data_IF_630253944668
#
_entry.id   IF_630253944668
#
_cell.length_a   1.000
_cell.length_b   1.000
_cell.length_c   1.000
_cell.angle_alpha   90.00
_cell.angle_beta   90.00
_cell.angle_gamma   90.00
#
_symmetry.space_group_name_H-M   'P 1'
#
loop_
_entity.id
_entity.type
_entity.pdbx_description
1 polymer ?
#
# COMPACT_ATOMS: atom_id res chain seq x y z
N UNK A 1 -13.99 -8.34 12.71
CA UNK A 1 -13.44 -9.16 11.51
C UNK A 1 -13.38 -7.84 10.33
N UNK A 2 -12.54 -6.87 9.88
CA UNK A 2 -10.80 -7.11 10.09
C UNK A 2 -10.70 -5.46 9.99
N UNK A 3 -9.85 -4.87 11.35
CA UNK A 3 -9.45 -3.26 10.98
C UNK A 3 -8.22 -3.24 9.47
N UNK A 4 -8.38 -4.30 8.94
CA UNK A 4 -7.00 -3.97 7.64
C UNK A 4 -7.30 -4.14 6.15
N UNK A 5 -6.97 -2.91 5.21
CA UNK A 5 -7.27 -3.66 3.86
C UNK A 5 -6.30 -3.59 3.00
N UNK A 6 -6.45 -4.95 1.92
CA UNK A 6 -4.72 -5.28 1.51
C UNK A 6 -5.20 -5.22 -0.08
N UNK A 7 -4.14 -5.55 -0.88
CA UNK A 7 -4.06 -5.95 -2.27
C UNK A 7 -2.47 -6.04 -2.50
N UNK A 8 -2.75 -7.15 -3.94
CA UNK A 8 -1.14 -7.71 -4.39
C UNK A 8 -1.36 -7.48 -5.35
N UNK A 9 0.18 -7.33 -6.07
CA UNK A 9 0.13 -6.68 -7.41
C UNK A 9 1.89 -7.29 -8.16
N UNK A 10 2.22 -7.65 -9.11
CA UNK A 10 3.28 -7.85 -9.30
C UNK A 10 4.62 -6.09 -9.91
N UNK A 11 5.66 -6.31 -9.39
CA UNK A 11 6.72 -5.20 -9.55
C UNK A 11 6.82 -5.52 -11.02
N UNK A 12 7.38 -4.16 -11.65
CA UNK A 12 7.94 -4.10 -12.78
C UNK A 12 9.42 -3.13 -12.22
N UNK A 13 9.39 -2.17 -11.35
CA UNK A 13 10.52 -1.44 -11.17
C UNK A 13 10.89 -1.15 -9.35
N UNK A 14 11.02 -1.82 -8.20
CA UNK A 14 11.28 -1.72 -6.85
C UNK A 14 11.74 -0.33 -6.63
N UNK A 15 13.19 0.06 -7.76
CA UNK A 15 13.88 0.83 -6.66
C UNK A 15 13.51 2.26 -6.55
N UNK A 16 11.94 3.06 -6.83
CA UNK A 16 12.15 3.99 -6.57
C UNK A 16 10.84 4.51 -5.70
N UNK A 17 10.12 3.36 -5.62
CA UNK A 17 8.71 3.53 -4.40
C UNK A 17 8.73 4.37 -3.74
N UNK A 18 10.01 4.49 -2.54
CA UNK A 18 9.82 5.69 -1.65
C UNK A 18 9.83 7.20 -1.95
N UNK A 19 10.15 7.22 -3.41
CA UNK A 19 9.71 8.78 -3.27
C UNK A 19 8.28 9.13 -4.40
N UNK A 20 8.03 8.25 -4.34
CA UNK A 20 6.70 8.21 -5.06
C UNK A 20 4.95 8.26 -4.25
N UNK A 21 5.40 8.21 -2.98
CA UNK A 21 4.03 7.91 -2.18
C UNK A 21 3.53 9.70 -2.03
N UNK A 22 2.51 9.82 -1.75
CA UNK A 22 1.95 10.80 -1.12
C UNK A 22 2.31 11.19 0.23
N UNK A 23 1.93 12.10 0.95
CA UNK A 23 3.09 12.60 2.21
C UNK A 23 2.28 11.50 3.37
N UNK A 24 3.27 10.97 3.19
CA UNK A 24 3.39 9.70 4.41
C UNK A 24 4.89 9.76 5.35
N UNK A 25 4.55 9.37 5.95
CA UNK A 25 5.80 9.60 7.48
C UNK A 25 6.45 8.05 7.16
N UNK A 26 7.63 7.69 6.28
CA UNK A 26 8.04 6.80 6.32
C UNK A 26 8.61 6.13 8.08
N UNK A 27 8.12 5.36 8.27
CA UNK A 27 8.56 4.74 9.61
C UNK A 27 10.43 3.91 9.15
N UNK A 28 9.75 2.74 8.12
CA UNK A 28 10.96 1.86 8.32
C UNK A 28 11.20 1.64 6.28
N UNK A 29 12.17 1.78 6.09
CA UNK A 29 12.54 1.26 4.44
C UNK A 29 13.77 0.08 4.71
N UNK A 30 13.49 -1.00 4.01
CA UNK A 30 14.72 -2.20 3.86
C UNK A 30 14.38 -2.48 2.50
N UNK A 31 15.28 -3.45 1.62
CA UNK A 31 15.51 -3.74 0.50
C UNK A 31 14.23 -4.65 -0.30
N UNK A 32 13.34 -4.54 0.62
CA UNK A 32 11.70 -5.69 0.23
C UNK A 32 10.74 -5.30 0.85
N UNK A 33 11.05 -4.16 1.90
CA UNK A 33 9.71 -3.31 2.87
C UNK A 33 9.76 -1.98 2.96
N UNK A 34 8.66 -1.26 3.28
CA UNK A 34 8.22 -0.56 3.69
C UNK A 34 7.29 -0.07 4.79
N UNK A 35 7.53 0.43 5.25
CA UNK A 35 6.41 0.47 6.55
C UNK A 35 6.42 2.05 6.49
N UNK A 36 5.10 2.93 6.14
CA UNK A 36 4.76 4.56 6.49
C UNK A 36 3.64 4.52 7.41
N UNK A 37 3.75 5.35 7.82
CA UNK A 37 2.30 5.77 8.83
C UNK A 37 1.36 7.24 7.88
N UNK A 38 0.37 6.99 7.92
CA UNK A 38 -0.79 8.08 7.39
C UNK A 38 -1.38 8.76 8.30
N UNK A 39 -1.11 9.82 8.53
CA UNK A 39 -1.75 10.82 10.09
C UNK A 39 -3.54 11.48 9.62
N UNK A 40 -4.25 10.60 9.62
CA UNK A 40 -5.56 11.57 9.29
C UNK A 40 -5.76 12.89 9.67
N UNK A 41 -5.35 14.31 9.16
CA UNK A 41 -6.02 15.43 9.90
C UNK A 41 -7.11 15.59 10.06
N UNK A 42 -8.25 14.77 10.14
CA UNK A 42 -9.17 15.05 10.63
C UNK A 42 -9.46 14.86 12.14
N UNK A 43 -8.92 13.20 12.51
CA UNK A 43 -9.42 12.89 12.98
C UNK A 43 -8.12 12.26 14.33
N UNK A 44 -7.01 12.93 13.83
CA UNK A 44 -5.44 12.14 14.45
C UNK A 44 -4.98 10.69 15.03
N UNK A 45 -5.85 9.88 13.93
CA UNK A 45 -5.98 8.53 13.80
C UNK A 45 -4.80 8.47 12.82
N UNK A 46 -3.51 7.39 13.51
CA UNK A 46 -2.36 7.13 13.12
C UNK A 46 -2.57 5.26 12.38
N UNK A 47 -2.97 5.62 10.69
CA UNK A 47 -2.94 4.19 9.86
C UNK A 47 -1.73 3.90 9.71
N UNK A 48 -1.57 2.69 9.81
CA UNK A 48 -0.08 1.98 9.19
C UNK A 48 -0.63 1.29 7.41
N UNK A 49 0.51 1.77 7.15
CA UNK A 49 0.58 1.50 5.68
C UNK A 49 1.74 0.62 5.59
N UNK A 50 1.69 -1.01 4.94
CA UNK A 50 3.26 -1.57 4.77
C UNK A 50 3.27 -2.19 3.14
N UNK A 51 4.11 -2.14 2.85
CA UNK A 51 4.49 -2.77 1.30
C UNK A 51 5.66 -3.70 1.31
N UNK A 52 5.38 -5.10 1.06
CA UNK A 52 6.20 -5.94 1.00
C UNK A 52 6.27 -6.18 -0.37
N UNK A 53 7.79 -6.64 -0.45
CA UNK A 53 8.68 -7.21 -1.91
C UNK A 53 8.92 -8.61 -1.93
N UNK A 54 7.37 -9.60 -2.06
CA UNK A 54 7.72 -11.28 -1.99
C UNK A 54 8.92 -11.58 -2.76
N UNK A 55 9.71 -12.87 -2.58
CA UNK A 55 10.71 -13.07 -3.23
C UNK A 55 10.45 -13.56 -5.04
N UNK A 56 9.25 -13.76 -5.14
CA UNK A 56 8.82 -14.12 -6.20
C UNK A 56 8.44 -12.96 -7.07
N UNK A 57 8.45 -11.95 -6.67
CA UNK A 57 8.03 -10.57 -7.51
C UNK A 57 7.08 -9.48 -7.07
N UNK A 58 5.92 -10.22 -6.43
CA UNK A 58 4.97 -9.65 -5.52
C UNK A 58 4.98 -8.95 -4.90
N UNK A 59 3.87 -7.56 -5.18
CA UNK A 59 3.79 -6.46 -3.89
C UNK A 59 2.77 -6.93 -3.07
N UNK A 60 2.72 -6.79 -1.95
CA UNK A 60 1.68 -7.02 -0.96
C UNK A 60 1.79 -5.65 -0.08
N UNK A 61 0.77 -5.09 -0.26
CA UNK A 61 0.30 -3.88 0.22
C UNK A 61 -0.76 -3.89 1.25
N UNK A 62 -0.52 -3.10 2.25
CA UNK A 62 -1.80 -3.19 3.42
C UNK A 62 -1.85 -1.60 3.75
N UNK A 63 -3.12 -1.83 4.37
CA UNK A 63 -3.59 -0.37 5.00
C UNK A 63 -4.34 -1.32 5.99
N UNK A 64 -3.30 -1.00 7.95
CA UNK A 64 -4.12 -0.64 8.80
C UNK A 64 -4.47 0.29 9.91
N UNK A 65 -5.73 0.29 10.59
CA UNK A 65 -5.73 1.28 11.50
C UNK A 65 -5.50 0.90 12.68
N UNK A 66 -4.92 1.67 13.65
CA UNK A 66 -4.49 1.00 15.04
C UNK A 66 -5.43 0.83 15.75
N UNK A 67 -6.54 1.72 15.78
CA UNK A 67 -7.66 1.73 16.54
C UNK A 67 -9.20 1.67 16.58
N UNK A 68 -9.34 1.51 15.39
CA UNK A 68 -10.37 1.11 14.80
C UNK A 68 -11.00 0.66 13.71
N UNK A 69 -12.64 -0.50 14.41
CA UNK A 69 -12.79 -1.27 13.61
C UNK A 69 -14.16 -0.60 13.16
N UNK A 70 -14.16 -0.15 11.88
CA UNK A 70 -14.76 0.43 11.07
C UNK A 70 -14.28 1.95 10.42
N UNK A 71 -13.30 1.58 9.60
CA UNK A 71 -12.73 2.91 9.51
C UNK A 71 -13.49 3.93 7.92
N UNK A 72 -14.92 3.84 7.96
CA UNK A 72 -15.46 4.22 6.86
C UNK A 72 -15.24 4.06 5.41
N UNK A 73 -14.35 3.24 4.82
CA UNK A 73 -13.64 2.90 3.75
C UNK A 73 -12.20 3.77 3.60
N UNK A 74 -11.40 4.74 4.66
CA UNK A 74 -10.36 5.24 5.02
C UNK A 74 -9.08 4.34 4.27
N UNK A 75 -8.84 3.09 4.95
CA UNK A 75 -8.04 2.09 4.82
C UNK A 75 -8.29 1.78 2.73
N UNK A 76 -9.53 1.42 2.32
CA UNK A 76 -10.07 1.27 0.87
C UNK A 76 -9.14 2.27 0.02
N UNK A 77 -10.01 3.46 -0.10
CA UNK A 77 -9.76 4.89 -0.26
C UNK A 77 -8.16 5.16 -0.62
N UNK A 78 -7.30 4.81 0.71
CA UNK A 78 -5.84 5.28 0.71
C UNK A 78 -5.32 3.91 -0.12
N UNK A 79 -5.62 2.75 -0.02
CA UNK A 79 -5.11 1.39 -0.83
C UNK A 79 -5.35 1.78 -2.41
N UNK A 80 -6.53 2.52 -2.98
CA UNK A 80 -7.05 2.45 -4.16
C UNK A 80 -6.12 3.85 -4.51
N UNK A 81 -5.84 5.11 -3.62
CA UNK A 81 -4.92 5.85 -4.17
C UNK A 81 -3.08 5.76 -3.78
N UNK A 82 -2.97 4.61 -3.38
CA UNK A 82 -1.26 3.77 -3.30
C UNK A 82 -1.48 3.30 -5.00
N UNK A 83 -2.61 2.25 -4.98
CA UNK A 83 -2.37 1.42 -6.25
C UNK A 83 -2.32 2.71 -7.96
N UNK A 84 -3.11 3.65 -7.53
CA UNK A 84 -3.00 4.48 -8.59
C UNK A 84 -1.62 5.16 -8.86
N UNK A 85 -1.20 6.01 -7.64
CA UNK A 85 0.31 6.53 -7.49
C UNK A 85 1.54 5.01 -8.11
N UNK A 86 1.53 3.84 -7.96
CA UNK A 86 2.13 3.04 -8.21
C UNK A 86 2.46 2.43 -9.41
N UNK A 87 0.55 2.50 -10.03
CA UNK A 87 0.62 2.23 -11.50
C UNK A 87 1.17 3.45 -12.40
N UNK A 88 1.31 4.60 -11.63
CA UNK A 88 1.31 6.03 -12.75
C UNK A 88 3.01 5.96 -12.45
N UNK A 89 3.84 5.42 -11.24
CA UNK A 89 5.24 5.33 -11.46
C UNK A 89 5.53 3.95 -12.27
N UNK A 90 4.74 3.16 -13.17
CA UNK A 90 5.08 1.89 -14.03
C UNK A 90 5.16 0.65 -12.88
N UNK A 91 5.47 0.96 -11.81
CA UNK A 91 5.68 -0.17 -10.25
C UNK A 91 4.66 -1.37 -10.91
N UNK A 92 3.41 -0.98 -11.16
CA UNK A 92 2.71 -2.26 -11.64
C UNK A 92 2.82 -3.27 -12.95
N UNK A 93 3.46 -4.36 -12.48
CA UNK A 93 2.66 -4.59 -14.02
C UNK A 93 1.48 -4.98 -14.46
N UNK A 94 1.33 -4.86 -15.87
CA UNK A 94 -0.20 -4.83 -16.35
C UNK A 94 -0.82 -5.96 -15.54
N UNK A 95 -2.03 -5.79 -14.98
CA UNK A 95 -2.79 -6.92 -14.21
C UNK A 95 -2.97 -7.91 -15.21
N UNK A 96 -2.33 -8.84 -14.70
CA UNK A 96 -2.38 -9.93 -15.35
C UNK A 96 -3.81 -10.25 -15.70
N UNK A 97 -4.22 -10.40 -16.78
CA UNK A 97 -6.00 -10.91 -17.02
C UNK A 97 -5.84 -11.93 -16.65
N UNK A 98 -6.23 -12.59 -15.17
CA UNK A 98 -6.77 -13.48 -15.32
C UNK A 98 -7.76 -13.69 -15.99
N UNK A 99 -7.97 -14.30 -17.04
CA UNK A 99 -9.04 -15.12 -17.51
C UNK A 99 -8.64 -16.66 -16.49
N UNK A 100 -9.89 -17.13 -15.56
CA UNK A 100 -9.92 -18.07 -15.12
C UNK A 100 -10.06 -19.49 -16.25
N UNK A 101 -9.42 -20.22 -15.86
CA UNK A 101 -9.98 -21.66 -16.54
C UNK A 101 -11.46 -21.88 -15.99
#
# INVERSE_FOLDING_TARGET
MTGFEMFNTRVGRWAHLPQMMPPLTVVSVSERYLHAEERSPLFRFIDDVEVLLAEDGELIVRSASRWREGDLGVNARRLERLRNALAEAGLLAPAATGGSP
#
